data_IF_247174017685
#
_entry.id   IF_247174017685
#
_cell.length_a   1.000
_cell.length_b   1.000
_cell.length_c   1.000
_cell.angle_alpha   90.00
_cell.angle_beta   90.00
_cell.angle_gamma   90.00
#
_symmetry.space_group_name_H-M   'P 1'
#
loop_
_entity.id
_entity.type
_entity.pdbx_description
1 polymer ?
#
# COMPACT_ATOMS: atom_id res chain seq x y z
N UNK A 1 -9.17 -14.45 -9.74
CA UNK A 1 -9.70 -12.91 -10.00
C UNK A 1 -8.95 -12.12 -8.71
N UNK A 2 -8.01 -11.11 -8.83
CA UNK A 2 -7.58 -10.70 -7.75
C UNK A 2 -8.23 -9.28 -7.58
N UNK A 3 -8.44 -9.64 -5.89
CA UNK A 3 -9.24 -7.58 -6.15
C UNK A 3 -7.59 -6.84 -6.02
N UNK A 4 -8.30 -6.05 -7.09
CA UNK A 4 -7.33 -4.44 -7.09
C UNK A 4 -7.72 -3.33 -6.20
N UNK A 5 -7.39 -3.51 -5.00
CA UNK A 5 -7.72 -2.61 -3.84
C UNK A 5 -6.90 -1.33 -3.86
N UNK A 6 -6.97 -0.04 -3.49
CA UNK A 6 -6.13 0.19 -2.69
C UNK A 6 -5.82 -0.12 -1.36
N UNK A 7 -4.27 0.38 -1.62
CA UNK A 7 -3.42 -0.26 0.00
C UNK A 7 -3.84 0.01 1.04
N UNK A 8 -4.36 1.64 1.26
CA UNK A 8 -4.92 1.88 2.35
C UNK A 8 -6.17 1.56 2.85
N UNK A 9 -7.56 1.42 2.03
CA UNK A 9 -8.81 1.44 2.63
C UNK A 9 -9.15 -0.08 1.61
N UNK A 10 -8.18 -0.85 1.35
CA UNK A 10 -8.67 -2.14 0.88
C UNK A 10 -10.63 -1.80 -0.97
N UNK A 11 -10.43 -0.34 -0.48
CA UNK A 11 -11.86 0.09 -1.80
C UNK A 11 -11.37 -1.03 -2.94
N UNK A 12 -12.03 -1.36 -3.65
CA UNK A 12 -11.78 -1.76 -5.02
C UNK A 12 -11.67 -0.61 -6.21
N UNK A 13 -10.53 -1.02 -6.60
CA UNK A 13 -10.50 0.31 -7.65
C UNK A 13 -10.31 -0.60 -9.52
N UNK A 14 -10.61 -1.58 -9.46
CA UNK A 14 -11.02 -2.43 -10.38
C UNK A 14 -11.94 -1.71 -11.42
N UNK A 15 -12.88 -1.19 -11.00
CA UNK A 15 -13.92 -0.39 -11.83
C UNK A 15 -14.80 -1.49 -12.37
N UNK A 16 -14.97 -2.91 -11.36
CA UNK A 16 -16.05 -3.76 -11.44
C UNK A 16 -17.29 -3.71 -10.99
N UNK A 17 -16.82 -3.80 -9.21
CA UNK A 17 -17.92 -3.47 -8.38
C UNK A 17 -18.70 -1.90 -8.13
N UNK A 18 -17.52 -0.91 -8.28
CA UNK A 18 -17.51 0.46 -8.65
C UNK A 18 -17.15 1.01 -9.62
N UNK A 19 -18.08 1.83 -10.86
CA UNK A 19 -17.51 2.53 -11.57
C UNK A 19 -17.08 4.21 -11.34
N UNK A 20 -17.62 4.32 -10.07
CA UNK A 20 -17.33 5.66 -9.70
C UNK A 20 -15.83 6.20 -9.39
N UNK A 21 -15.26 4.88 -8.77
CA UNK A 21 -13.66 4.98 -8.57
C UNK A 21 -12.99 5.77 -9.24
N UNK A 22 -12.21 6.95 -8.51
CA UNK A 22 -10.94 7.61 -8.87
C UNK A 22 -9.73 7.12 -8.71
N UNK A 23 -8.91 6.45 -9.40
CA UNK A 23 -7.65 5.83 -9.27
C UNK A 23 -6.46 7.05 -8.83
N UNK A 24 -5.83 7.04 -8.04
CA UNK A 24 -4.48 8.05 -7.72
C UNK A 24 -3.27 6.91 -7.66
N UNK A 25 -2.41 7.40 -8.60
CA UNK A 25 -0.90 6.81 -8.30
C UNK A 25 0.27 7.50 -7.83
N UNK A 26 0.18 7.19 -6.27
CA UNK A 26 0.61 8.29 -5.61
C UNK A 26 2.30 7.86 -4.96
N UNK A 27 2.79 8.87 -4.53
CA UNK A 27 4.17 8.51 -3.89
C UNK A 27 4.14 8.15 -2.93
N UNK A 28 4.81 6.43 -2.47
CA UNK A 28 4.97 6.54 -0.71
C UNK A 28 5.49 7.27 -0.21
N UNK A 29 6.88 7.91 -0.43
CA UNK A 29 7.67 9.15 0.28
C UNK A 29 7.60 10.17 -0.86
N UNK A 30 6.44 11.26 -0.22
CA UNK A 30 6.57 12.67 -1.03
C UNK A 30 8.11 13.09 -1.94
N UNK A 31 7.46 13.80 -2.96
CA UNK A 31 8.50 14.26 -4.01
C UNK A 31 9.35 15.56 -3.09
N UNK A 32 8.10 16.53 -2.10
CA UNK A 32 8.66 17.43 -0.91
C UNK A 32 9.57 17.20 -0.48
N UNK A 33 9.56 15.37 0.24
CA UNK A 33 10.24 14.89 1.35
C UNK A 33 11.37 14.22 0.78
N UNK A 34 11.87 14.81 -0.27
CA UNK A 34 12.81 13.88 -1.12
C UNK A 34 12.82 12.30 -1.60
N UNK A 35 11.43 12.49 -1.65
CA UNK A 35 10.91 10.77 -2.59
C UNK A 35 11.22 10.85 -3.60
N UNK A 36 11.77 9.98 -4.56
CA UNK A 36 12.06 9.58 -5.68
C UNK A 36 10.99 9.55 -6.79
N UNK A 37 11.18 10.01 -8.11
CA UNK A 37 10.37 10.14 -9.27
C UNK A 37 10.59 8.37 -10.02
N UNK A 38 10.65 7.62 -9.15
CA UNK A 38 10.93 6.24 -9.85
C UNK A 38 9.10 5.80 -9.65
N UNK A 39 9.61 4.41 -10.39
CA UNK A 39 8.38 3.23 -9.94
C UNK A 39 8.16 2.52 -9.47
N UNK A 40 9.32 2.43 -8.42
CA UNK A 40 9.48 1.82 -6.77
C UNK A 40 8.60 2.35 -5.51
N UNK A 41 8.67 4.07 -5.73
CA UNK A 41 8.46 5.01 -4.96
C UNK A 41 6.56 5.14 -5.22
N UNK A 42 6.25 4.14 -5.93
CA UNK A 42 4.45 4.58 -6.45
C UNK A 42 3.60 3.50 -5.77
N UNK A 43 2.76 4.13 -5.35
CA UNK A 43 1.56 3.15 -4.41
C UNK A 43 -0.32 3.85 -5.15
N UNK A 44 -0.77 2.54 -5.05
CA UNK A 44 -2.27 2.64 -5.46
C UNK A 44 -3.11 3.10 -4.75
N UNK A 45 -3.72 4.65 -4.78
CA UNK A 45 -4.62 4.69 -3.68
C UNK A 45 -5.85 5.31 -4.44
N UNK A 46 -7.19 4.90 -3.35
CA UNK A 46 -8.22 5.63 -3.92
C UNK A 46 -8.11 7.32 -3.84
N UNK A 47 -9.36 8.04 -4.62
CA UNK A 47 -9.00 9.65 -4.13
C UNK A 47 -9.27 10.01 -2.52
N UNK A 48 -10.13 9.14 -1.66
CA UNK A 48 -9.96 9.78 -0.59
C UNK A 48 -8.99 9.68 0.51
N UNK A 49 -8.14 8.98 0.36
CA UNK A 49 -6.36 8.09 0.55
C UNK A 49 -5.80 8.97 0.40
N UNK A 50 -5.45 9.03 -0.99
CA UNK A 50 -4.69 10.08 -1.91
C UNK A 50 -4.95 11.29 -0.96
N UNK A 51 -6.11 12.00 -0.62
CA UNK A 51 -6.79 13.52 -0.28
C UNK A 51 -6.25 13.36 1.05
N UNK A 52 -6.30 12.34 2.12
CA UNK A 52 -5.94 12.79 3.33
C UNK A 52 -4.39 12.37 3.74
N UNK A 53 -3.60 11.11 2.36
CA UNK A 53 -2.07 11.18 2.65
C UNK A 53 -1.40 12.37 2.22
N UNK A 54 -2.01 13.22 0.93
CA UNK A 54 -1.12 14.41 0.61
C UNK A 54 0.47 14.36 0.52
N UNK A 55 1.41 15.26 1.22
CA UNK A 55 2.71 15.41 1.45
C UNK A 55 2.87 14.48 2.63
N UNK A 56 1.89 14.20 3.89
CA UNK A 56 2.13 13.44 4.93
C UNK A 56 3.57 12.30 4.65
N UNK A 57 4.17 11.80 5.88
CA UNK A 57 5.00 11.05 5.94
C UNK A 57 4.49 9.72 5.12
N UNK A 58 5.66 8.88 4.79
CA UNK A 58 5.40 7.39 4.25
C UNK A 58 4.26 6.51 5.03
N UNK A 59 3.06 6.08 4.68
CA UNK A 59 2.24 4.81 4.73
C UNK A 59 2.16 4.21 4.13
N UNK A 60 1.79 3.08 4.47
CA UNK A 60 1.36 1.82 3.77
C UNK A 60 0.63 0.53 4.50
N UNK A 61 0.05 -0.09 3.94
CA UNK A 61 -0.52 -1.48 4.62
C UNK A 61 0.17 -2.65 4.91
N UNK A 62 0.00 -3.82 5.77
CA UNK A 62 0.27 -4.88 5.78
C UNK A 62 -0.74 -5.89 4.86
N UNK A 63 -2.27 -5.14 4.53
CA UNK A 63 -2.90 -6.00 3.80
C UNK A 63 -2.85 -6.41 2.68
N UNK A 64 -2.09 -7.74 2.40
CA UNK A 64 -2.20 -7.92 0.88
C UNK A 64 -2.79 -8.85 0.80
N UNK A 65 -3.24 -9.59 -0.50
CA UNK A 65 -3.99 -9.99 -0.80
C UNK A 65 -3.67 -11.70 -0.52
N UNK A 66 -4.50 -12.62 0.04
CA UNK A 66 -4.03 -14.07 0.33
C UNK A 66 -3.33 -14.93 -0.03
N UNK A 67 -2.76 -15.01 -1.72
CA UNK A 67 -2.71 -15.25 -2.73
C UNK A 67 -0.75 -14.87 -2.23
N UNK A 68 -0.60 -13.54 -1.77
CA UNK A 68 0.98 -12.92 -1.79
C UNK A 68 0.64 -13.39 -0.12
N UNK A 69 1.28 -14.70 0.19
CA UNK A 69 1.90 -15.41 0.98
C UNK A 69 2.88 -14.16 1.65
N UNK A 70 3.45 -13.55 2.86
CA UNK A 70 4.41 -13.47 3.36
C UNK A 70 4.76 -14.47 4.31
N UNK A 71 5.33 -15.00 3.88
CA UNK A 71 6.00 -16.65 5.25
C UNK A 71 6.25 -15.65 6.45
N UNK A 72 5.60 -15.89 7.28
CA UNK A 72 6.20 -15.14 8.83
C UNK A 72 7.19 -16.53 8.85
N UNK A 73 8.26 -15.46 8.64
CA UNK A 73 9.47 -16.41 8.99
C UNK A 73 9.24 -16.41 10.91
N UNK A 74 9.91 -17.77 11.51
CA UNK A 74 9.87 -17.58 12.30
C UNK A 74 11.21 -17.50 12.90
N UNK A 75 11.90 -16.14 12.08
CA UNK A 75 12.95 -15.44 12.34
C UNK A 75 13.22 -14.71 13.91
N UNK A 76 11.68 -14.22 14.15
CA UNK A 76 11.86 -13.78 15.53
C UNK A 76 11.68 -14.68 16.69
N UNK A 77 11.29 -15.78 16.45
CA UNK A 77 11.21 -16.54 17.83
C UNK A 77 12.49 -17.45 18.01
N UNK A 78 13.42 -17.33 17.15
CA UNK A 78 15.34 -17.93 17.95
C UNK A 78 15.75 -16.64 18.43
N UNK A 79 15.57 -15.71 17.94
CA UNK A 79 16.39 -14.31 19.15
C UNK A 79 16.20 -13.84 20.41
N UNK A 80 15.08 -14.77 21.25
CA UNK A 80 14.10 -14.45 22.07
C UNK A 80 14.54 -15.92 23.37
N UNK A 81 15.34 -16.92 22.11
CA UNK A 81 15.83 -17.78 22.84
C UNK A 81 17.20 -18.17 22.67
N UNK A 82 18.27 -16.96 22.62
CA UNK A 82 19.38 -16.48 22.67
C UNK A 82 20.00 -15.39 23.28
N UNK A 83 19.04 -15.29 24.40
CA UNK A 83 19.34 -13.98 25.71
C UNK A 83 19.16 -15.59 27.39
#
# INVERSE_FOLDING_TARGET
MGRKGSILCDRDLSGILNLENKVNYDHIVPLDKYGFNDISNIQLLCFDCNQKKKANPAITSHFYQSWYSYENNNYTREKSNKL
#
